data_IF_564591720621
#
_entry.id   IF_564591720621
#
_cell.length_a   1.000
_cell.length_b   1.000
_cell.length_c   1.000
_cell.angle_alpha   90.00
_cell.angle_beta   90.00
_cell.angle_gamma   90.00
#
_symmetry.space_group_name_H-M   'P 1'
#
loop_
_entity.id
_entity.type
_entity.pdbx_description
1 polymer ?
#
# COMPACT_ATOMS: atom_id res chain seq x y z
N UNK A 1 18.51 0.27 -13.43
CA UNK A 1 17.61 0.71 -13.11
C UNK A 1 16.69 0.72 -11.76
N UNK A 2 17.29 1.61 -10.75
CA UNK A 2 16.66 1.49 -9.80
C UNK A 2 15.30 0.60 -9.49
N UNK A 3 15.27 0.14 -8.65
CA UNK A 3 13.75 -0.80 -7.80
C UNK A 3 13.79 -0.26 -6.13
N UNK A 4 12.29 0.69 -5.60
CA UNK A 4 12.59 1.10 -4.64
C UNK A 4 11.88 -0.27 -3.94
N UNK A 5 12.49 -0.17 -2.28
CA UNK A 5 12.24 -1.01 -1.41
C UNK A 5 10.68 -1.27 -0.73
N UNK A 6 10.18 -1.90 -1.24
CA UNK A 6 8.83 -2.30 -1.38
C UNK A 6 8.31 -2.53 0.37
N UNK A 7 7.50 -1.61 0.92
CA UNK A 7 6.98 -1.87 2.42
C UNK A 7 6.27 -3.23 2.74
N UNK A 8 6.40 -4.20 3.43
CA UNK A 8 6.22 -5.62 3.51
C UNK A 8 5.58 -5.47 5.08
N UNK A 9 4.23 -6.01 5.48
CA UNK A 9 3.54 -5.67 6.39
C UNK A 9 2.80 -6.90 6.54
N UNK A 10 1.49 -7.51 7.58
CA UNK A 10 0.81 -8.11 7.83
C UNK A 10 -0.32 -7.84 8.26
N UNK A 11 -1.47 -7.81 7.39
CA UNK A 11 -3.08 -7.99 7.81
C UNK A 11 -3.42 -8.78 7.95
N UNK A 12 -5.01 -8.98 9.33
CA UNK A 12 -5.73 -9.69 9.62
C UNK A 12 -6.88 -9.08 9.10
N UNK A 13 -7.46 -10.32 8.16
CA UNK A 13 -8.77 -9.77 7.17
C UNK A 13 -9.48 -11.36 7.38
N UNK A 14 -10.65 -10.80 8.04
CA UNK A 14 -11.91 -12.24 8.11
C UNK A 14 -11.23 -13.23 8.60
N UNK A 15 -10.48 -13.43 9.80
CA UNK A 15 -10.04 -14.59 10.97
C UNK A 15 -8.62 -15.05 9.97
N UNK A 16 -7.54 -14.23 8.79
CA UNK A 16 -6.56 -14.89 8.49
C UNK A 16 -5.95 -13.86 7.94
N UNK A 17 -4.85 -13.86 8.20
CA UNK A 17 -3.56 -13.55 8.54
C UNK A 17 -2.60 -13.20 6.69
N UNK A 18 -2.66 -12.06 6.22
CA UNK A 18 -2.21 -11.85 4.83
C UNK A 18 -0.81 -11.63 5.14
N UNK A 19 -0.21 -11.64 4.08
CA UNK A 19 1.49 -10.58 4.23
C UNK A 19 0.75 -9.89 2.63
N UNK A 20 1.17 -8.59 2.97
CA UNK A 20 0.81 -7.74 2.08
C UNK A 20 2.46 -6.96 1.75
N UNK A 21 2.22 -6.66 0.47
CA UNK A 21 3.34 -5.91 -0.06
C UNK A 21 3.57 -4.92 -0.85
N UNK A 22 3.73 -3.54 -0.52
CA UNK A 22 2.99 -2.24 -1.16
C UNK A 22 4.30 -1.42 -1.62
N UNK A 23 4.79 -1.83 -3.16
CA UNK A 23 5.86 -1.53 -4.02
C UNK A 23 5.40 -0.25 -4.58
N UNK A 24 6.57 1.06 -3.99
CA UNK A 24 6.04 2.29 -4.75
C UNK A 24 6.75 2.22 -6.11
N UNK A 25 5.84 2.62 -7.44
CA UNK A 25 5.99 2.64 -8.55
C UNK A 25 7.04 4.38 -8.66
N UNK A 26 6.90 5.32 -7.47
CA UNK A 26 7.91 6.64 -7.72
C UNK A 26 8.63 6.63 -6.30
N UNK A 27 10.00 7.85 -6.84
CA UNK A 27 10.30 8.41 -5.41
C UNK A 27 9.65 9.07 -4.64
N UNK A 28 10.04 8.70 -3.67
CA UNK A 28 9.29 9.37 -2.67
C UNK A 28 9.56 10.98 -3.19
N UNK A 29 8.38 11.79 -2.58
CA UNK A 29 8.01 13.40 -2.61
C UNK A 29 8.68 13.69 -1.89
N UNK A 30 8.08 15.07 -1.81
CA UNK A 30 9.08 15.85 -0.59
C UNK A 30 8.18 15.74 0.93
N UNK A 31 7.45 14.82 0.87
CA UNK A 31 6.65 14.18 2.01
C UNK A 31 7.31 12.69 1.94
N UNK A 32 8.41 12.48 1.54
CA UNK A 32 9.09 10.99 1.84
C UNK A 32 8.23 9.88 1.48
N UNK A 33 6.84 10.08 1.10
CA UNK A 33 5.79 8.80 0.65
C UNK A 33 6.02 9.08 -0.92
N UNK A 34 5.89 7.62 -1.39
CA UNK A 34 5.68 8.08 -3.00
C UNK A 34 3.77 8.07 -3.13
N UNK A 35 3.66 8.44 -4.15
CA UNK A 35 1.86 9.00 -5.07
C UNK A 35 1.28 7.53 -4.83
N UNK A 36 2.42 6.56 -5.25
CA UNK A 36 1.36 5.44 -6.03
C UNK A 36 1.97 3.65 -5.94
N UNK A 37 1.02 3.31 -5.05
CA UNK A 37 2.16 1.80 -4.97
C UNK A 37 1.14 0.66 -5.25
N UNK A 38 1.93 -0.25 -5.78
CA UNK A 38 1.12 -1.26 -6.04
C UNK A 38 0.88 -2.62 -5.13
N UNK A 39 -0.42 -2.89 -4.88
CA UNK A 39 -0.35 -3.77 -3.83
C UNK A 39 -0.54 -5.37 -3.98
N UNK A 40 0.30 -6.13 -3.27
CA UNK A 40 0.34 -7.88 -3.61
C UNK A 40 0.57 -8.38 -2.11
N UNK A 41 -1.05 -9.38 -2.41
CA UNK A 41 -1.54 -10.26 -1.29
C UNK A 41 -0.72 -11.46 -1.81
N UNK A 42 0.46 -12.03 -0.62
CA UNK A 42 1.24 -13.22 -0.93
C UNK A 42 2.11 -13.12 -2.06
N UNK A 43 1.18 -13.97 -3.29
CA UNK A 43 2.26 -13.22 -4.48
C UNK A 43 0.73 -12.86 -5.10
N UNK A 44 -0.24 -12.76 -5.36
CA UNK A 44 -1.28 -12.49 -5.85
C UNK A 44 -1.23 -10.82 -6.27
N UNK A 45 -1.29 -9.93 -7.17
CA UNK A 45 -1.70 -8.45 -7.65
C UNK A 45 -3.07 -8.63 -7.19
N UNK A 46 -3.18 -7.13 -6.44
CA UNK A 46 -4.75 -6.51 -5.99
C UNK A 46 -5.08 -5.29 -6.81
N UNK A 47 -4.27 -5.11 -7.00
CA UNK A 47 -3.73 -3.42 -7.78
C UNK A 47 -3.20 -2.24 -7.71
N UNK A 48 -3.79 -1.42 -7.28
CA UNK A 48 -3.29 0.55 -6.98
C UNK A 48 -3.55 0.70 -6.08
N UNK A 49 -3.14 1.72 -4.82
CA UNK A 49 -3.60 2.82 -4.30
C UNK A 49 -2.93 3.48 -5.05
N UNK A 50 -3.27 4.99 -4.87
CA UNK A 50 -2.74 6.01 -4.95
C UNK A 50 -2.79 7.43 -4.14
N UNK A 51 -2.10 7.97 -4.16
CA UNK A 51 -2.27 9.05 -2.99
C UNK A 51 -2.72 10.46 -3.65
N UNK A 52 -3.23 10.78 -3.11
CA UNK A 52 -4.29 12.40 -3.55
C UNK A 52 -3.92 13.32 -2.41
N UNK A 53 -4.01 14.69 -3.29
CA UNK A 53 -3.46 15.50 -1.77
C UNK A 53 -3.90 15.64 -0.56
N UNK A 54 -5.56 15.15 -0.37
CA UNK A 54 -6.17 15.03 1.05
C UNK A 54 -6.61 13.65 0.92
N UNK A 55 -6.53 12.84 0.02
CA UNK A 55 -7.01 11.43 0.33
C UNK A 55 -6.21 10.35 0.04
N UNK A 56 -6.13 9.29 0.03
CA UNK A 56 -6.21 7.99 -0.29
C UNK A 56 -6.96 7.28 -1.40
N UNK A 57 -6.63 6.76 -2.39
CA UNK A 57 -7.82 5.91 -3.33
C UNK A 57 -7.04 4.82 -3.88
N UNK A 58 -8.07 3.59 -3.89
CA UNK A 58 -7.71 2.70 -4.83
C UNK A 58 -9.15 2.65 -5.64
N UNK A 59 -9.21 2.14 -6.98
CA UNK A 59 -9.97 1.21 -7.37
C UNK A 59 -10.38 0.44 -7.95
N UNK A 60 -9.46 -0.79 -7.44
CA UNK A 60 -9.29 -1.90 -7.04
C UNK A 60 -9.56 -2.63 -6.05
N UNK A 61 -8.83 -1.92 -4.86
CA UNK A 61 -9.54 -2.28 -3.56
C UNK A 61 -10.76 -1.87 -3.16
N UNK A 62 -12.32 -2.19 -2.89
CA UNK A 62 -13.21 -1.87 -2.48
C UNK A 62 -13.96 -2.14 -0.96
N UNK A 63 -13.11 -2.78 -0.14
CA UNK A 63 -13.00 -3.53 1.44
C UNK A 63 -12.73 -2.03 1.80
N UNK A 64 -13.47 -1.32 2.79
CA UNK A 64 -12.76 -0.01 3.05
C UNK A 64 -11.81 -0.65 4.09
N UNK A 65 -12.18 -1.36 5.22
CA UNK A 65 -11.71 -1.96 6.69
C UNK A 65 -10.21 -2.19 6.15
N UNK A 66 -9.84 -2.92 4.72
CA UNK A 66 -8.43 -3.78 4.41
C UNK A 66 -7.63 -2.02 3.65
N UNK A 67 -8.74 -1.46 2.92
CA UNK A 67 -7.78 -0.52 2.24
C UNK A 67 -7.14 0.71 3.32
N UNK A 68 -7.99 0.76 4.43
CA UNK A 68 -7.82 1.75 6.14
C UNK A 68 -6.24 1.10 6.28
N UNK A 69 -6.49 -0.39 6.67
CA UNK A 69 -5.36 -1.02 7.10
C UNK A 69 -4.13 -1.04 6.13
N UNK A 70 -4.27 -1.13 5.06
CA UNK A 70 -3.15 -1.08 4.41
C UNK A 70 -2.43 0.01 3.88
N UNK A 71 -2.99 1.44 4.02
CA UNK A 71 -2.83 3.03 4.00
C UNK A 71 -2.60 2.88 5.28
N UNK A 72 -2.85 2.53 6.34
CA UNK A 72 -2.21 2.48 7.65
C UNK A 72 -0.68 2.16 8.09
N UNK A 73 -0.83 1.22 7.40
CA UNK A 73 0.74 0.67 7.61
C UNK A 73 1.44 0.69 6.83
N UNK A 74 0.99 1.47 5.46
CA UNK A 74 2.43 2.37 4.68
C UNK A 74 2.70 3.47 5.76
N UNK A 75 1.57 4.51 5.75
CA UNK A 75 1.69 5.44 6.52
C UNK A 75 2.77 5.34 7.60
N UNK A 76 2.34 4.53 8.74
CA UNK A 76 3.66 4.00 9.73
C UNK A 76 5.19 3.62 9.13
N UNK A 77 5.43 3.13 8.32
CA UNK A 77 6.31 2.53 7.64
C UNK A 77 7.39 3.86 7.03
N UNK A 78 6.60 4.93 6.89
CA UNK A 78 7.67 6.24 5.97
C UNK A 78 7.04 7.47 7.34
N UNK A 79 6.82 7.08 8.40
CA UNK A 79 7.26 8.40 9.14
C UNK A 79 8.37 8.07 10.06
#
# INVERSE_FOLDING_TARGET
METFEPVTFYINHDGNRFEVKAIPYDEPTEQDVPLRFQIIFGETPRGEIERKPDKWESTDIQDKALFDAIVNNILKYYK
#
